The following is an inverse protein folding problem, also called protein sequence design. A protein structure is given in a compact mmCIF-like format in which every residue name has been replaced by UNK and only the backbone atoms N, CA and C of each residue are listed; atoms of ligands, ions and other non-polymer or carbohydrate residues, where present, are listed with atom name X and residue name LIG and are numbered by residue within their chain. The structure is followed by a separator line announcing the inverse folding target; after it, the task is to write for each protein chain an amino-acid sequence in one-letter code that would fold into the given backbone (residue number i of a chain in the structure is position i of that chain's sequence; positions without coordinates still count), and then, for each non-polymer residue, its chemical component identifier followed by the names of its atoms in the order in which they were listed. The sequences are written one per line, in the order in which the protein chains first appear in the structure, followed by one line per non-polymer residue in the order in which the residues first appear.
data_IF_424345062619
#
_entry.id   IF_424345062619
#
_cell.length_a   1.000
_cell.length_b   1.000
_cell.length_c   1.000
_cell.angle_alpha   90.00
_cell.angle_beta   90.00
_cell.angle_gamma   90.00
#
_symmetry.space_group_name_H-M   'P 1'
#
loop_
_entity.id
_entity.type
_entity.pdbx_description
1 polymer ?
#
# COMPACT_ATOMS: atom_id res chain seq x y z
N UNK A 1 15.23 2.38 12.70
CA UNK A 1 13.47 1.98 12.22
C UNK A 1 13.46 2.58 10.78
N UNK A 2 12.35 1.72 10.03
CA UNK A 2 12.27 1.87 8.80
C UNK A 2 11.36 3.14 8.81
N UNK A 3 11.49 3.98 7.42
CA UNK A 3 10.71 5.64 7.17
C UNK A 3 9.29 5.00 7.33
N UNK A 4 8.89 4.42 6.83
CA UNK A 4 7.06 3.52 6.74
C UNK A 4 6.38 3.53 7.98
N UNK A 5 7.47 3.45 9.15
CA UNK A 5 6.66 2.83 10.68
C UNK A 5 6.12 3.76 11.21
N UNK A 6 7.00 5.25 11.33
CA UNK A 6 6.31 6.60 12.24
C UNK A 6 4.98 6.51 12.08
N UNK A 7 4.71 7.31 10.55
CA UNK A 7 3.38 7.49 10.44
C UNK A 7 2.45 6.37 11.03
N UNK A 8 2.36 5.29 10.15
CA UNK A 8 1.65 4.59 10.36
C UNK A 8 1.08 4.13 11.82
N UNK A 9 1.85 4.38 12.93
CA UNK A 9 2.01 4.03 14.14
C UNK A 9 1.52 4.99 15.20
N UNK A 10 1.73 6.14 14.71
CA UNK A 10 1.06 7.05 14.90
C UNK A 10 -0.15 7.55 14.09
N UNK A 11 -0.79 6.70 13.04
CA UNK A 11 -2.06 6.73 12.70
C UNK A 11 -3.14 5.87 13.32
N UNK A 12 -2.63 4.55 13.27
CA UNK A 12 -3.57 3.38 14.33
C UNK A 12 -2.73 3.58 15.70
N UNK A 13 -2.19 4.73 16.84
CA UNK A 13 -2.33 4.84 18.26
C UNK A 13 -3.65 5.71 18.10
N UNK A 14 -3.68 6.39 17.01
CA UNK A 14 -4.76 7.93 17.00
C UNK A 14 -5.94 7.07 16.74
N UNK A 15 -5.93 6.30 16.38
CA UNK A 15 -7.41 5.45 15.91
C UNK A 15 -8.28 4.37 16.60
N UNK A 16 -6.43 4.38 17.52
CA UNK A 16 -7.22 3.74 19.16
C UNK A 16 -7.32 4.42 20.15
N UNK A 17 -6.86 5.63 20.37
CA UNK A 17 -7.15 6.62 21.29
C UNK A 17 -8.59 7.34 21.16
N UNK A 18 -9.15 7.36 19.92
CA UNK A 18 -10.53 8.03 19.29
C UNK A 18 -11.43 7.27 19.28
N UNK A 19 -10.95 5.74 19.63
CA UNK A 19 -12.40 4.69 19.67
C UNK A 19 -12.83 4.59 18.09
N UNK A 20 -11.82 4.77 16.93
CA UNK A 20 -11.67 4.42 15.63
C UNK A 20 -12.13 2.90 15.20
N UNK A 21 -12.70 2.23 13.99
CA UNK A 21 -12.19 1.35 13.88
C UNK A 21 -11.49 0.87 12.40
N UNK A 22 -11.37 2.18 11.66
CA UNK A 22 -11.07 2.02 10.54
C UNK A 22 -9.80 3.50 10.01
N UNK A 23 -8.92 3.18 8.89
CA UNK A 23 -8.26 4.29 8.53
C UNK A 23 -8.83 5.36 8.47
N UNK A 24 -10.05 5.63 7.27
CA UNK A 24 -10.81 6.14 6.25
C UNK A 24 -10.86 7.26 7.70
N UNK A 25 -11.70 6.08 8.92
CA UNK A 25 -12.23 7.71 9.37
C UNK A 25 -11.24 8.48 10.42
N UNK A 26 -10.04 8.62 10.24
CA UNK A 26 -9.13 9.49 10.65
C UNK A 26 -8.77 10.64 9.52
N UNK A 27 -9.63 10.37 8.18
CA UNK A 27 -9.80 11.04 7.24
C UNK A 27 -11.27 11.77 6.87
N UNK A 28 -12.09 11.60 7.83
CA UNK A 28 -13.36 12.05 7.32
C UNK A 28 -14.38 10.85 6.83
N UNK A 29 -14.33 9.45 6.67
CA UNK A 29 -14.65 8.72 6.61
C UNK A 29 -15.71 8.10 7.72
N UNK A 30 -17.12 7.86 7.91
CA UNK A 30 -17.58 7.15 9.16
C UNK A 30 -17.70 5.71 8.97
N UNK A 31 -17.67 4.79 8.01
CA UNK A 31 -18.41 3.59 8.27
C UNK A 31 -16.42 2.60 7.96
N UNK A 32 -16.67 1.46 8.52
CA UNK A 32 -15.87 0.66 8.48
C UNK A 32 -15.77 -0.15 7.46
N UNK A 33 -16.78 -0.28 6.58
CA UNK A 33 -16.99 -1.47 5.44
C UNK A 33 -16.48 -0.38 4.50
N UNK A 34 -16.69 1.15 4.31
CA UNK A 34 -16.69 2.47 3.82
C UNK A 34 -15.16 2.37 3.11
N UNK A 35 -14.42 1.39 2.99
CA UNK A 35 -12.55 1.24 2.33
C UNK A 35 -12.83 1.60 0.86
N UNK A 36 -11.36 2.55 1.19
CA UNK A 36 -10.92 3.03 -0.17
C UNK A 36 -11.28 1.87 -1.43
N UNK A 37 -10.39 0.73 -1.31
CA UNK A 37 -10.55 0.10 -1.84
C UNK A 37 -11.85 -1.15 -2.59
N UNK A 38 -12.65 -0.75 -1.67
CA UNK A 38 -14.14 -1.68 -1.55
C UNK A 38 -14.40 -1.12 -3.03
N UNK A 39 -14.51 -0.39 -3.44
CA UNK A 39 -15.42 -0.35 -5.57
C UNK A 39 -14.70 -0.86 -6.70
N UNK A 40 -13.04 -0.86 -6.19
CA UNK A 40 -12.32 -1.70 -7.11
C UNK A 40 -12.38 -3.17 -6.43
N UNK A 41 -12.42 -4.03 -5.39
CA UNK A 41 -12.34 -5.11 -5.06
C UNK A 41 -14.08 -5.48 -5.99
N UNK A 42 -15.15 -4.68 -5.81
CA UNK A 42 -16.39 -5.13 -6.37
C UNK A 42 -15.95 -5.40 -7.84
N UNK A 43 -15.83 -3.95 -8.24
CA UNK A 43 -15.17 -4.17 -9.83
C UNK A 43 -14.05 -5.57 -10.21
N UNK A 44 -13.39 -6.09 -9.40
CA UNK A 44 -12.48 -6.58 -9.62
C UNK A 44 -12.60 -8.13 -9.86
N UNK A 45 -13.19 -8.50 -8.82
CA UNK A 45 -13.17 -9.72 -7.99
C UNK A 45 -13.86 -10.81 -9.18
N UNK A 46 -15.42 -9.89 -9.84
CA UNK A 46 -16.10 -11.19 -10.15
C UNK A 46 -15.61 -11.23 -12.35
N UNK A 47 -14.16 -10.13 -12.60
CA UNK A 47 -13.52 -10.50 -13.43
C UNK A 47 -12.41 -11.86 -13.38
N UNK A 48 -12.27 -11.87 -12.29
CA UNK A 48 -11.44 -13.32 -11.76
C UNK A 48 -11.74 -14.71 -12.04
N UNK A 49 -11.05 -15.74 -12.61
CA UNK A 49 -10.75 -16.97 -12.44
C UNK A 49 -10.07 -17.35 -10.98
N UNK A 50 -11.14 -17.66 -10.06
CA UNK A 50 -10.33 -18.10 -9.07
C UNK A 50 -11.18 -19.63 -8.74
N UNK A 51 -10.64 -20.70 -7.48
CA UNK A 51 -11.38 -21.61 -7.25
C UNK A 51 -12.58 -21.58 -6.87
N UNK A 52 -13.37 -22.24 -6.02
CA UNK A 52 -14.41 -21.87 -5.57
C UNK A 52 -14.33 -21.69 -4.41
N UNK A 53 -13.48 -21.73 -3.35
CA UNK A 53 -13.18 -21.56 -2.38
C UNK A 53 -11.29 -20.66 -2.36
N UNK A 54 -11.40 -19.54 -3.06
CA UNK A 54 -9.99 -19.19 -3.52
C UNK A 54 -8.98 -18.88 -1.80
N UNK A 55 -7.76 -18.84 -1.75
CA UNK A 55 -7.49 -18.40 -1.05
C UNK A 55 -6.64 -17.19 -1.12
N UNK A 56 -6.78 -15.89 -0.15
CA UNK A 56 -6.40 -14.54 -0.16
C UNK A 56 -5.48 -14.26 0.66
N UNK A 57 -4.40 -13.09 0.29
CA UNK A 57 -3.61 -12.75 1.57
C UNK A 57 -3.93 -11.13 1.27
N UNK A 58 -4.25 -10.40 2.06
CA UNK A 58 -4.03 -8.91 2.02
C UNK A 58 -2.70 -8.17 3.10
N UNK A 59 -1.99 -7.74 2.40
CA UNK A 59 -0.85 -7.14 2.69
C UNK A 59 -0.78 -5.09 2.98
N UNK A 60 -0.68 -5.02 4.01
CA UNK A 60 -1.23 -3.90 4.79
C UNK A 60 -2.26 -3.79 5.18
N UNK A 61 -2.94 -4.89 5.37
CA UNK A 61 -4.24 -5.22 6.04
C UNK A 61 -5.28 -3.93 7.08
N UNK A 62 -3.94 -2.97 7.55
CA UNK A 62 -4.40 -1.78 8.66
C UNK A 62 -5.65 -2.54 9.45
N UNK A 63 -6.86 -2.02 9.85
CA UNK A 63 -7.80 -2.89 10.51
C UNK A 63 -8.62 -3.96 10.12
N UNK A 64 -8.19 -4.14 8.57
CA UNK A 64 -8.91 -5.47 8.34
C UNK A 64 -10.04 -5.51 7.90
N UNK A 65 -10.54 -4.15 7.18
CA UNK A 65 -11.97 -4.07 6.22
C UNK A 65 -11.63 -4.83 4.99
N UNK A 66 -10.56 -4.55 4.23
CA UNK A 66 -10.85 -5.64 2.86
C UNK A 66 -10.77 -7.09 2.88
N UNK A 67 -9.92 -7.36 4.68
CA UNK A 67 -9.59 -9.06 5.00
C UNK A 67 -11.34 -9.29 5.25
N UNK A 68 -11.93 -8.33 6.12
CA UNK A 68 -13.50 -8.92 6.53
C UNK A 68 -14.47 -8.73 4.99
N UNK A 69 -14.15 -8.18 3.87
CA UNK A 69 -14.88 -7.77 2.82
C UNK A 69 -14.86 -9.36 1.76
N UNK A 70 -13.65 -9.77 2.04
CA UNK A 70 -13.09 -11.20 1.03
C UNK A 70 -13.34 -12.12 2.12
N UNK A 71 -13.15 -12.54 3.39
CA UNK A 71 -13.84 -13.86 4.00
C UNK A 71 -15.58 -13.96 4.18
N UNK A 72 -16.18 -12.37 4.41
CA UNK A 72 -17.55 -12.11 3.87
C UNK A 72 -17.58 -12.71 2.58
N UNK A 73 -17.41 -12.90 1.46
CA UNK A 73 -17.46 -13.58 0.58
C UNK A 73 -17.04 -15.21 0.08
N UNK A 74 -16.61 -15.69 1.39
CA UNK A 74 -16.32 -17.36 1.27
C UNK A 74 -14.67 -17.16 0.44
N UNK A 75 -13.79 -16.32 1.01
CA UNK A 75 -12.57 -16.66 0.66
C UNK A 75 -11.60 -16.84 2.08
N UNK A 76 -10.53 -17.59 1.73
CA UNK A 76 -10.50 -18.40 3.24
C UNK A 76 -8.77 -17.31 3.18
N UNK A 77 -8.57 -16.12 4.12
CA UNK A 77 -7.59 -15.03 4.53
C UNK A 77 -6.81 -14.87 5.14
N UNK A 78 -5.77 -14.84 4.47
CA UNK A 78 -4.67 -14.12 5.38
C UNK A 78 -4.27 -12.84 5.44
N UNK A 79 -4.30 -11.97 6.78
CA UNK A 79 -3.94 -10.80 6.57
C UNK A 79 -2.70 -10.11 7.57
N UNK A 80 -1.69 -9.34 7.13
CA UNK A 80 -0.72 -9.33 7.37
C UNK A 80 -0.72 -7.82 7.33
N UNK A 81 -0.32 -6.69 9.17
CA UNK A 81 0.20 -5.40 8.55
C UNK A 81 1.10 -5.34 9.74
N UNK A 82 2.45 -4.50 9.63
CA UNK A 82 3.36 -3.83 10.60
C UNK A 82 2.70 -3.51 11.40
N UNK A 83 1.91 -2.81 11.76
CA UNK A 83 1.64 -2.23 13.41
C UNK A 83 0.52 -3.44 14.35
N UNK A 84 0.76 -3.64 14.88
CA UNK A 84 0.48 -4.48 16.06
C UNK A 84 -1.26 -4.24 16.88
N UNK A 85 -1.00 -2.59 16.82
CA UNK A 85 -2.49 -2.06 17.09
C UNK A 85 -3.01 -2.23 16.10
N UNK A 86 -3.16 -2.20 15.03
CA UNK A 86 -3.80 -2.23 13.78
C UNK A 86 -4.36 -3.94 13.75
N UNK A 87 -3.43 -4.90 13.95
CA UNK A 87 -3.93 -5.78 13.60
C UNK A 87 -4.46 -6.42 15.03
N UNK A 88 -4.44 -5.70 16.40
CA UNK A 88 -5.49 -6.02 17.51
C UNK A 88 -6.83 -5.74 17.27
N UNK A 89 -6.76 -4.19 16.39
CA UNK A 89 -8.59 -3.86 16.24
C UNK A 89 -9.20 -4.91 14.90
N UNK A 90 -7.97 -5.58 14.01
CA UNK A 90 -8.62 -6.13 12.70
C UNK A 90 -8.88 -7.43 13.35
N UNK A 91 -8.73 -7.89 14.51
CA UNK A 91 -9.23 -9.25 14.55
C UNK A 91 -10.33 -9.00 16.07
N UNK A 92 -10.64 -7.90 16.49
CA UNK A 92 -11.48 -7.51 17.46
C UNK A 92 -12.74 -7.58 16.05
N UNK A 93 -12.57 -6.79 14.88
CA UNK A 93 -13.53 -6.32 13.66
C UNK A 93 -14.08 -7.96 13.34
N UNK A 94 -12.73 -8.57 13.15
CA UNK A 94 -13.51 -9.79 12.57
C UNK A 94 -14.09 -10.30 13.47
N UNK A 95 -14.03 -10.75 14.28
CA UNK A 95 -14.57 -11.44 15.91
C UNK A 95 -16.21 -10.67 16.04
N UNK A 96 -16.24 -9.67 16.17
CA UNK A 96 -17.68 -9.00 15.83
C UNK A 96 -18.55 -9.41 14.49
N UNK A 97 -17.78 -10.10 13.71
CA UNK A 97 -19.07 -9.73 12.34
C UNK A 97 -18.60 -11.82 11.95
N UNK A 98 -18.30 -12.56 13.08
CA UNK A 98 -18.60 -13.99 13.06
C UNK A 98 -17.62 -14.23 12.32
N UNK A 99 -15.99 -13.86 11.42
CA UNK A 99 -15.41 -14.17 10.53
C UNK A 99 -14.22 -14.59 10.98
N UNK A 100 -13.74 -15.77 9.70
CA UNK A 100 -12.63 -16.31 10.63
C UNK A 100 -11.49 -15.96 9.25
N UNK A 101 -10.32 -15.19 10.41
CA UNK A 101 -9.25 -14.38 9.60
C UNK A 101 -7.80 -14.80 10.52
N UNK A 102 -6.68 -15.33 9.49
CA UNK A 102 -5.43 -14.98 10.27
C UNK A 102 -5.10 -13.52 10.05
N UNK A 103 -4.74 -13.04 10.93
CA UNK A 103 -3.88 -11.74 11.17
C UNK A 103 -2.69 -12.35 11.54
N UNK A 104 -1.40 -11.67 11.25
CA UNK A 104 -0.60 -11.88 12.00
C UNK A 104 0.16 -10.26 11.33
N UNK A 105 1.17 -9.88 12.80
CA UNK A 105 2.12 -8.58 12.32
C UNK A 105 2.96 -9.15 11.78
N UNK A 106 3.64 -8.48 10.83
CA UNK A 106 4.56 -8.86 9.64
C UNK A 106 4.66 -7.43 8.41
N UNK A 107 5.84 -7.20 9.11
CA UNK A 107 6.57 -6.65 7.63
C UNK A 107 6.67 -6.97 6.04
N UNK A 108 6.24 -6.91 5.36
CA UNK A 108 5.53 -7.29 3.62
C UNK A 108 7.14 -7.03 2.97
N UNK A 109 7.77 -6.04 3.20
CA UNK A 109 9.24 -5.77 2.99
C UNK A 109 10.07 -7.22 3.25
N UNK A 110 9.93 -7.77 4.28
CA UNK A 110 10.22 -8.98 4.86
C UNK A 110 9.66 -10.26 5.19
N UNK A 111 8.83 -10.28 4.01
CA UNK A 111 7.58 -11.11 4.07
C UNK A 111 8.57 -12.47 3.55
N UNK A 112 8.55 -13.66 3.97
CA UNK A 112 9.14 -14.86 3.84
C UNK A 112 8.78 -15.56 2.30
N UNK A 113 9.34 -15.68 1.38
CA UNK A 113 9.11 -16.19 -0.08
C UNK A 113 8.39 -17.99 0.23
N UNK A 114 9.27 -18.13 1.00
CA UNK A 114 8.09 -20.04 1.34
C UNK A 114 7.11 -19.82 2.14
N UNK A 115 6.40 -20.86 2.37
CA UNK A 115 5.04 -20.73 2.60
C UNK A 115 3.26 -21.06 2.00
N UNK A 116 2.80 -20.32 2.58
CA UNK A 116 1.28 -20.70 1.87
C UNK A 116 1.22 -20.08 0.58
N UNK A 117 0.84 -20.23 -0.20
CA UNK A 117 0.52 -19.54 -1.76
C UNK A 117 -0.76 -19.46 -1.73
N UNK A 118 -1.04 -18.40 -2.41
CA UNK A 118 -2.44 -17.35 -2.86
C UNK A 118 -3.05 -17.90 -4.17
N UNK A 119 -4.18 -17.57 -4.02
CA UNK A 119 -4.81 -17.43 -5.15
C UNK A 119 -5.21 -16.12 -5.92
N UNK A 120 -5.08 -15.42 -4.69
CA UNK A 120 -5.36 -14.08 -4.27
C UNK A 120 -4.52 -13.05 -3.62
N UNK A 121 -3.25 -12.24 -4.13
CA UNK A 121 -3.13 -11.16 -2.83
C UNK A 121 -3.78 -9.54 -3.39
N UNK A 122 -3.81 -8.76 -2.42
CA UNK A 122 -4.59 -8.42 -2.36
C UNK A 122 -4.10 -6.91 -1.87
N UNK A 123 -3.27 -5.65 -2.11
CA UNK A 123 -2.61 -4.40 -1.68
C UNK A 123 -3.75 -3.17 -1.94
N UNK A 124 -4.19 -3.17 -0.41
CA UNK A 124 -5.15 -2.14 -0.76
C UNK A 124 -4.71 -0.21 -0.34
N UNK A 125 -3.84 0.48 -0.63
CA UNK A 125 -2.50 1.68 -0.65
C UNK A 125 -1.63 1.09 0.36
N UNK A 126 -1.14 -0.28 0.31
CA UNK A 126 0.46 -0.29 1.10
C UNK A 126 1.37 -0.24 0.36
N UNK A 127 1.68 -0.12 -0.82
CA UNK A 127 2.56 0.04 -1.47
C UNK A 127 2.99 1.38 -2.11
N UNK A 128 2.15 2.17 -1.47
CA UNK A 128 2.44 3.40 -1.63
C UNK A 128 3.10 3.63 -0.52
N UNK A 129 3.34 3.84 0.46
CA UNK A 129 3.80 3.44 1.83
C UNK A 129 5.74 3.46 1.70
N UNK A 130 5.71 2.50 0.78
CA UNK A 130 6.96 1.55 0.53
C UNK A 130 7.68 2.38 -0.71
N UNK A 131 8.62 3.34 -0.44
CA UNK A 131 8.91 4.60 -1.41
C UNK A 131 10.39 3.84 -1.75
N UNK A 132 11.11 3.30 -1.24
CA UNK A 132 12.69 3.15 -1.88
C UNK A 132 12.62 2.01 -3.18
N UNK A 133 13.01 2.25 -4.06
CA UNK A 133 13.06 1.21 -5.08
C UNK A 133 13.44 0.03 -4.57
N UNK A 134 14.77 -0.52 -3.71
CA UNK A 134 14.74 -1.69 -2.62
C UNK A 134 13.21 -2.20 -1.89
N UNK A 135 12.92 -1.35 -1.47
CA UNK A 135 11.73 -2.13 -0.96
C UNK A 135 10.69 -2.60 -1.58
N UNK A 136 10.63 -1.92 -2.77
CA UNK A 136 9.80 -1.73 -3.07
C UNK A 136 9.60 -3.53 -4.09
N UNK A 137 10.96 -3.53 -4.72
CA UNK A 137 11.60 -4.88 -5.31
C UNK A 137 11.65 -5.84 -4.43
N UNK A 138 11.51 -5.54 -3.06
CA UNK A 138 11.36 -6.79 -1.84
C UNK A 138 9.71 -6.90 -2.07
N UNK A 139 9.15 -6.51 -1.94
CA UNK A 139 8.08 -6.76 -1.90
C UNK A 139 7.15 -7.46 -3.17
N UNK A 140 7.85 -6.17 -4.11
CA UNK A 140 6.98 -7.98 -5.31
C UNK A 140 8.04 -9.19 -5.95
N UNK A 141 9.34 -9.14 -5.19
CA UNK A 141 9.60 -10.64 -4.98
C UNK A 141 8.60 -11.51 -4.44
N UNK A 142 8.45 -11.14 -2.70
CA UNK A 142 7.67 -11.91 -1.89
C UNK A 142 5.96 -11.94 -2.84
N UNK A 143 5.42 -11.29 -3.13
CA UNK A 143 4.44 -11.18 -3.88
C UNK A 143 4.44 -12.41 -4.63
N UNK A 144 5.30 -12.48 -5.67
CA UNK A 144 5.38 -13.64 -6.75
C UNK A 144 5.82 -14.76 -6.54
N UNK A 145 6.94 -15.03 -5.15
CA UNK A 145 6.75 -16.12 -4.53
C UNK A 145 5.48 -16.95 -4.09
N UNK A 146 4.60 -15.92 -3.38
CA UNK A 146 3.50 -16.13 -2.55
C UNK A 146 2.31 -16.34 -3.44
N UNK A 147 2.26 -16.09 -4.45
CA UNK A 147 1.35 -16.62 -5.89
C UNK A 147 1.30 -17.75 -6.22
N UNK A 148 0.34 -18.28 -6.96
CA UNK A 148 0.27 -19.29 -7.24
C UNK A 148 -0.22 -19.18 -8.68
N UNK A 149 0.81 -20.45 -9.59
CA UNK A 149 1.52 -19.67 -10.97
C UNK A 149 0.22 -18.96 -11.79
N UNK A 150 -0.99 -18.94 -11.43
CA UNK A 150 -1.94 -18.57 -12.41
C UNK A 150 -2.67 -17.29 -10.69
N UNK A 151 -1.99 -17.49 -9.98
CA UNK A 151 -2.63 -15.82 -9.03
C UNK A 151 -2.75 -14.81 -9.58
N UNK A 152 -3.73 -14.00 -8.99
CA UNK A 152 -4.00 -12.61 -9.46
C UNK A 152 -3.79 -11.93 -8.02
N UNK A 153 -2.45 -10.56 -8.48
CA UNK A 153 -2.22 -9.18 -7.69
C UNK A 153 -2.74 -7.64 -8.02
N UNK A 154 -3.56 -8.22 -6.79
CA UNK A 154 -4.68 -6.45 -7.07
C UNK A 154 -4.11 -5.03 -6.14
N UNK A 155 -3.62 -4.21 -7.03
CA UNK A 155 -2.95 -2.91 -6.72
C UNK A 155 -3.83 -2.04 -6.95
N UNK A 156 -3.94 -1.34 -5.37
CA UNK A 156 -5.10 -0.15 -5.23
C UNK A 156 -3.73 1.26 -4.93
N UNK A 157 -3.55 2.16 -5.64
CA UNK A 157 -2.48 3.24 -4.75
C UNK A 157 -3.15 4.84 -5.41
N UNK A 158 -2.78 5.44 -5.00
CA UNK A 158 -2.80 7.19 -5.15
C UNK A 158 -1.89 6.80 -5.98
N UNK A 159 -2.43 7.72 -7.29
CA UNK A 159 -1.67 8.39 -8.47
C UNK A 159 -1.11 9.79 -8.24
N UNK A 160 -0.17 10.22 -8.85
CA UNK A 160 0.68 11.67 -9.04
C UNK A 160 -0.58 12.14 -10.03
N UNK A 161 -1.02 13.49 -8.67
CA UNK A 161 -2.06 14.71 -9.84
C UNK A 161 -1.32 15.92 -9.27
N UNK A 162 -0.97 16.21 -10.29
CA UNK A 162 -0.11 17.67 -10.15
C UNK A 162 -0.74 18.97 -9.58
N UNK A 163 -2.27 18.90 -10.07
CA UNK A 163 -3.10 19.95 -9.68
C UNK A 163 -3.61 19.92 -8.13
N UNK A 164 -2.79 18.78 -7.29
CA UNK A 164 -3.46 18.40 -5.87
C UNK A 164 -1.85 18.74 -5.25
N UNK A 165 -1.00 19.22 -5.88
CA UNK A 165 0.29 19.45 -5.52
C UNK A 165 0.70 20.86 -5.18
N UNK A 166 -0.39 22.02 -4.57
CA UNK A 166 0.10 23.20 -4.99
C UNK A 166 1.20 23.52 -5.80
N UNK A 167 1.35 23.68 -7.08
CA UNK A 167 2.14 23.89 -7.82
C UNK A 167 3.20 25.20 -7.48
N UNK A 168 2.32 25.86 -6.88
CA UNK A 168 2.80 27.77 -7.03
C UNK A 168 3.64 27.68 -5.79
N UNK A 169 3.44 26.81 -5.05
CA UNK A 169 4.08 26.40 -3.27
C UNK A 169 5.81 26.18 -3.50
N UNK A 170 6.42 26.48 -4.19
CA UNK A 170 8.24 25.95 -4.51
C UNK A 170 8.97 25.85 -3.27
N UNK A 171 9.50 25.04 -3.38
CA UNK A 171 11.01 25.19 -2.17
C UNK A 171 12.10 24.50 -3.09
N UNK A 172 13.57 25.22 -3.17
CA UNK A 172 14.64 24.97 -4.08
C UNK A 172 15.49 24.39 -3.12
N UNK A 173 15.75 23.28 -3.18
CA UNK A 173 17.05 22.72 -2.64
C UNK A 173 18.19 22.98 -2.88
N UNK A 174 19.32 24.30 -2.73
CA UNK A 174 20.45 24.77 -3.47
C UNK A 174 21.30 23.61 -3.91
N UNK A 175 21.11 22.85 -2.69
CA UNK A 175 22.41 21.70 -2.37
C UNK A 175 22.22 20.79 -4.02
N UNK A 176 21.41 20.28 -4.10
CA UNK A 176 20.82 19.60 -5.16
C UNK A 176 20.40 20.39 -6.42
N UNK A 177 19.41 21.49 -6.17
CA UNK A 177 19.11 22.28 -7.27
C UNK A 177 17.92 21.56 -7.73
N UNK A 178 17.25 20.68 -6.44
CA UNK A 178 15.66 19.98 -6.62
C UNK A 178 14.93 20.77 -5.63
N UNK A 179 13.87 21.06 -6.81
CA UNK A 179 12.23 21.55 -7.02
C UNK A 179 11.50 20.56 -6.48
N UNK A 180 10.88 21.21 -4.78
CA UNK A 180 10.07 20.11 -4.39
C UNK A 180 8.61 21.45 -4.39
N UNK A 181 7.59 20.67 -4.47
CA UNK A 181 6.11 21.07 -4.10
C UNK A 181 5.54 21.24 -2.74
N UNK A 182 4.53 21.87 -2.37
CA UNK A 182 3.96 21.91 -1.10
C UNK A 182 3.48 20.38 -1.05
N UNK A 183 3.39 19.51 -0.28
CA UNK A 183 2.32 18.14 0.26
C UNK A 183 2.19 18.63 1.63
N UNK A 184 -0.06 18.17 1.54
CA UNK A 184 -0.65 18.39 2.58
C UNK A 184 -0.35 19.73 3.34
N UNK A 185 -0.07 19.76 4.67
CA UNK A 185 -0.03 21.04 5.26
C UNK A 185 1.45 21.83 5.44
N UNK A 186 2.31 20.76 5.38
CA UNK A 186 3.87 21.07 5.53
C UNK A 186 4.90 20.09 4.71
N UNK A 187 4.24 18.97 4.31
CA UNK A 187 5.68 18.07 3.61
C UNK A 187 5.58 19.05 2.03
N UNK A 188 6.51 17.96 2.04
CA UNK A 188 7.46 17.88 0.74
C UNK A 188 7.08 17.05 -0.56
N UNK A 189 6.47 17.64 -1.86
CA UNK A 189 6.56 16.49 -2.37
C UNK A 189 7.50 16.89 -3.74
N UNK A 190 8.58 15.68 -4.28
CA UNK A 190 9.21 16.26 -5.78
C UNK A 190 8.60 15.29 -6.97
N UNK A 191 7.75 16.51 -7.60
CA UNK A 191 7.29 15.99 -8.68
C UNK A 191 7.76 15.55 -10.00
N UNK A 192 8.75 15.07 -9.80
CA UNK A 192 9.85 14.20 -10.70
C UNK A 192 9.64 12.62 -10.49
N UNK A 193 9.91 12.72 -9.31
CA UNK A 193 9.94 11.15 -8.62
C UNK A 193 8.67 10.89 -8.34
N UNK A 194 7.64 11.09 -7.50
CA UNK A 194 6.12 11.57 -6.77
C UNK A 194 6.58 10.66 -5.33
N UNK A 195 7.87 11.08 -5.18
CA UNK A 195 8.62 10.84 -3.35
C UNK A 195 7.59 12.04 -2.98
N UNK A 196 7.08 11.62 -1.75
CA UNK A 196 6.41 12.81 -0.58
C UNK A 196 6.75 12.59 0.31
N UNK A 197 7.69 13.43 1.08
CA UNK A 197 8.18 13.78 2.27
C UNK A 197 7.29 14.68 3.69
N UNK A 198 7.37 13.87 4.87
CA UNK A 198 6.90 14.69 5.40
C UNK A 198 8.03 15.33 6.99
N UNK A 199 7.81 16.23 7.34
CA UNK A 199 8.95 17.06 8.32
C UNK A 199 9.50 16.12 9.41
N UNK A 200 10.47 15.69 9.87
CA UNK A 200 11.37 15.12 11.14
C UNK A 200 11.69 15.85 12.02
N UNK A 201 11.21 15.97 13.20
CA UNK A 201 11.44 16.85 14.84
C UNK A 201 12.23 15.95 15.38
N UNK A 202 12.33 15.09 15.21
CA UNK A 202 13.28 13.84 15.80
C UNK A 202 14.56 13.48 15.47
N UNK A 203 15.39 12.93 15.94
CA UNK A 203 16.63 12.55 15.64
C UNK A 203 16.79 11.58 13.98
N UNK A 204 17.16 12.30 13.60
CA UNK A 204 17.63 11.80 12.12
C UNK A 204 18.29 10.82 11.95
N UNK A 205 18.54 10.44 12.97
CA UNK A 205 19.63 8.84 12.93
C UNK A 205 18.79 7.88 13.63
N UNK A 206 17.83 7.99 14.16
CA UNK A 206 16.65 7.19 14.39
C UNK A 206 16.14 6.40 13.25
N UNK A 207 15.62 6.67 12.11
CA UNK A 207 15.23 6.35 11.13
C UNK A 207 15.84 6.25 9.35
N UNK A 208 15.82 5.26 8.98
CA UNK A 208 16.59 4.74 7.44
C UNK A 208 15.52 6.07 6.52
N UNK A 209 16.04 6.41 5.51
CA UNK A 209 15.60 7.43 4.77
C UNK A 209 15.17 8.64 5.30
N UNK A 210 15.64 9.16 6.47
CA UNK A 210 15.82 10.19 6.73
C UNK A 210 16.59 11.07 6.26
N UNK A 211 16.07 12.65 4.91
CA UNK A 211 16.82 13.47 4.57
C UNK A 211 16.74 14.63 4.81
N UNK A 212 18.13 15.54 4.65
CA UNK A 212 17.86 16.96 4.72
C UNK A 212 17.66 17.78 3.32
N UNK A 213 16.25 18.55 3.20
CA UNK A 213 15.79 19.48 1.83
C UNK A 213 16.02 21.08 2.61
N UNK A 214 16.58 21.23 1.81
CA UNK A 214 17.16 23.00 2.05
C UNK A 214 16.99 23.43 3.72
N UNK A 215 17.91 22.53 3.99
CA UNK A 215 18.30 22.70 5.16
C UNK A 215 17.43 21.92 6.85
N UNK A 216 16.04 21.37 6.50
CA UNK A 216 15.54 21.16 7.63
C UNK A 216 15.47 19.68 7.21
N UNK A 217 15.30 18.91 8.20
CA UNK A 217 14.85 17.46 8.19
C UNK A 217 13.30 16.74 7.62
N UNK A 218 13.73 16.13 6.91
CA UNK A 218 12.33 15.56 6.44
C UNK A 218 12.58 13.35 6.30
N UNK A 219 11.62 13.08 6.52
CA UNK A 219 11.32 11.75 6.31
C UNK A 219 10.46 11.06 5.07
N UNK A 220 10.83 9.75 4.61
CA UNK A 220 10.13 9.52 3.11
C UNK A 220 9.04 9.53 3.76
N UNK A 221 7.84 9.67 3.30
CA UNK A 221 6.37 8.94 3.61
C UNK A 221 5.70 8.40 2.41
N UNK A 222 5.39 8.63 1.24
CA UNK A 222 4.44 8.05 -0.02
C UNK A 222 5.28 8.37 -1.36
N UNK A 223 5.31 7.53 -2.35
CA UNK A 223 5.15 7.58 -3.54
C UNK A 223 4.11 7.54 -4.23
N UNK A 224 3.97 8.89 -4.93
CA UNK A 224 2.64 9.08 -6.45
C UNK A 224 3.00 8.45 -7.42
N UNK A 225 3.13 7.62 -7.86
CA UNK A 225 2.94 7.38 -9.23
C UNK A 225 2.43 8.02 -10.15
N UNK A 226 2.84 8.13 -11.53
CA UNK A 226 2.08 8.51 -12.59
C UNK A 226 1.86 7.10 -13.39
N UNK A 227 0.57 6.41 -13.62
CA UNK A 227 -0.03 5.41 -13.86
C UNK A 227 1.08 4.24 -14.72
N UNK A 228 1.59 5.38 -15.88
CA UNK A 228 2.61 4.85 -16.77
C UNK A 228 3.84 4.08 -16.22
N UNK A 229 4.33 4.97 -15.22
CA UNK A 229 5.46 4.24 -14.25
C UNK A 229 4.90 3.48 -13.13
N UNK A 230 4.41 3.88 -12.11
CA UNK A 230 3.87 2.61 -11.70
C UNK A 230 3.28 0.76 -13.13
N UNK A 231 2.97 0.99 -13.89
CA UNK A 231 2.66 -0.07 -14.24
C UNK A 231 3.96 -0.94 -15.30
N UNK A 232 5.06 0.30 -15.43
CA UNK A 232 6.02 -0.24 -16.06
C UNK A 232 6.97 -0.93 -14.90
N UNK A 233 7.25 -0.33 -13.50
CA UNK A 233 7.60 -0.89 -12.24
C UNK A 233 6.85 -2.19 -12.23
N UNK A 234 5.85 -2.82 -11.86
CA UNK A 234 5.14 -3.75 -11.86
C UNK A 234 5.22 -4.54 -12.93
N UNK A 235 5.40 -3.87 -14.60
CA UNK A 235 6.06 -4.95 -15.19
C UNK A 235 7.30 -5.29 -15.24
N UNK A 236 8.00 -5.13 -14.80
CA UNK A 236 9.72 -5.18 -14.57
C UNK A 236 10.00 -6.16 -13.29
N UNK A 237 8.77 -6.26 -12.74
CA UNK A 237 8.98 -7.20 -11.43
C UNK A 237 8.58 -8.63 -11.58
N UNK A 238 7.92 -8.48 -13.34
CA UNK A 238 7.42 -10.13 -13.79
C UNK A 238 6.03 -10.06 -13.79
N UNK A 239 5.17 -9.37 -13.30
CA UNK A 239 3.58 -8.83 -14.27
C UNK A 239 3.51 -8.76 -14.77
N UNK A 240 1.80 -9.13 -15.52
CA UNK A 240 1.66 -8.48 -16.63
C UNK A 240 0.37 -7.73 -16.02
N UNK A 241 0.34 -6.44 -16.31
CA UNK A 241 -0.48 -5.82 -16.02
C UNK A 241 -2.27 -5.93 -17.14
N UNK A 242 -2.87 -6.62 -16.57
CA UNK A 242 -3.76 -7.45 -17.35
C UNK A 242 -5.22 -5.91 -17.11
N UNK A 243 -5.69 -5.64 -16.59
CA UNK A 243 -6.56 -4.75 -16.56
C UNK A 243 -6.45 -3.39 -15.70
N UNK A 244 -6.64 -2.35 -16.19
CA UNK A 244 -7.12 -0.91 -15.33
C UNK A 244 -8.03 -0.24 -14.48
N UNK A 245 -8.66 0.05 -13.79
CA UNK A 245 -9.46 0.94 -13.51
C UNK A 245 -8.94 2.16 -12.81
N UNK A 246 -9.32 3.65 -13.22
CA UNK A 246 -9.33 4.57 -12.76
C UNK A 246 -10.35 5.23 -12.03
N UNK A 247 -10.09 5.86 -10.91
CA UNK A 247 -11.31 6.31 -9.62
C UNK A 247 -11.74 7.37 -10.52
N UNK A 248 -12.74 8.03 -10.32
CA UNK A 248 -13.49 8.94 -10.95
C UNK A 248 -12.59 9.99 -10.71
N UNK A 249 -12.44 10.46 -9.90
CA UNK A 249 -11.67 11.67 -8.66
C UNK A 249 -10.45 11.63 -9.12
N UNK A 250 -9.66 10.78 -10.26
CA UNK A 250 -8.36 10.87 -11.02
C UNK A 250 -7.18 10.49 -9.81
N UNK A 251 -7.47 10.42 -8.65
CA UNK A 251 -6.57 9.95 -7.77
C UNK A 251 -6.04 8.76 -7.40
N UNK A 252 -6.73 7.94 -7.64
CA UNK A 252 -6.76 6.76 -7.32
C UNK A 252 -6.05 5.91 -8.66
N UNK A 253 -5.25 5.03 -8.55
CA UNK A 253 -5.03 4.07 -9.99
C UNK A 253 -5.11 2.45 -9.25
N UNK A 254 -5.64 1.56 -9.96
CA UNK A 254 -6.20 0.10 -9.52
C UNK A 254 -5.96 -0.75 -10.35
N UNK A 255 -4.84 -2.11 -10.34
CA UNK A 255 -4.68 -2.78 -11.08
C UNK A 255 -4.93 -3.69 -11.07
N UNK A 256 -5.07 -5.22 -12.20
CA UNK A 256 -5.43 -6.26 -11.59
C UNK A 256 -3.86 -6.48 -12.48
N UNK A 257 -3.13 -6.95 -11.79
CA UNK A 257 -1.86 -7.88 -12.20
C UNK A 257 -1.79 -9.36 -12.42
N UNK A 258 -1.73 -10.42 -13.20
CA UNK A 258 -1.45 -11.52 -13.19
C UNK A 258 0.05 -11.72 -13.19
N UNK A 259 0.30 -12.57 -13.04
CA UNK A 259 1.81 -13.57 -13.02
C UNK A 259 2.77 -13.94 -14.54
N UNK A 260 3.43 -12.87 -15.01
CA UNK A 260 3.87 -13.26 -16.38
C UNK A 260 5.17 -14.54 -16.42
N UNK A 261 4.62 -15.46 -16.78
CA UNK A 261 5.24 -17.07 -17.12
C UNK A 261 6.37 -16.63 -18.04
N UNK A 262 6.54 -15.87 -19.22
CA UNK A 262 7.43 -15.19 -19.90
C UNK A 262 8.98 -15.01 -19.60
N UNK A 263 8.83 -14.39 -18.40
CA UNK A 263 10.05 -13.69 -17.32
C UNK A 263 10.45 -14.70 -16.26
N UNK A 264 9.72 -16.03 -16.17
CA UNK A 264 10.56 -16.64 -15.12
C UNK A 264 11.38 -17.70 -15.45
N UNK A 265 10.66 -18.49 -16.61
CA UNK A 265 11.89 -19.23 -17.40
C UNK A 265 12.79 -19.71 -17.91
N UNK A 266 13.77 -18.12 -18.09
CA UNK A 266 14.83 -17.52 -18.37
C UNK A 266 16.32 -17.57 -17.27
N UNK A 267 15.72 -18.03 -15.72
CA UNK A 267 16.78 -18.28 -15.19
C UNK A 267 17.40 -19.20 -14.28
N UNK A 268 16.77 -20.26 -15.07
CA UNK A 268 16.38 -22.29 -14.46
C UNK A 268 17.47 -22.59 -14.83
#
# INVERSE_FOLDING_TARGET
MKYYYREHLQGYERIRAEGKTAWNQIHGGEEFDDFSSRAFLEWALPRLRLPSSPRALEIGCGTGPGACYLAARGYRVDAIDLVPAAIEIARQQARLRGLSIHYAVQDVTTLPHDGPQYDLIVDSYCLQGIVTDADRQAVYAAVRARLVADGTYLVSSAMFDPDRFRPHERIVDEATGTVYHRYGDDGLIDPTTGIAYVPLDEDPATYEGAIQIAGDWYLLSRRHHRLAALRAEIESAGFRVHAVQRQDDGYGGNLICVHDRRKGDEDG
#
